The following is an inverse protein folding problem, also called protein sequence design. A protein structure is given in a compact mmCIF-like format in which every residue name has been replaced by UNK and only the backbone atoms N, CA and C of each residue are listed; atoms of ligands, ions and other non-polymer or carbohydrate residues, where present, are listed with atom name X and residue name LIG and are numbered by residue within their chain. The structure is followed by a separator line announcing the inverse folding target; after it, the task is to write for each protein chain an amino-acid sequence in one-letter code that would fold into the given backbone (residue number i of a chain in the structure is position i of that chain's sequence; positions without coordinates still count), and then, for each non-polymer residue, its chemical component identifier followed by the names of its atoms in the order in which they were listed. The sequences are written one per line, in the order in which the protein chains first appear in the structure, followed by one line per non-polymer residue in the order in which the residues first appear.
data_IF_457647610154
#
_entry.id   IF_457647610154
#
_cell.length_a   1.000
_cell.length_b   1.000
_cell.length_c   1.000
_cell.angle_alpha   90.00
_cell.angle_beta   90.00
_cell.angle_gamma   90.00
#
_symmetry.space_group_name_H-M   'P 1'
#
loop_
_entity.id
_entity.type
_entity.pdbx_description
1 polymer ?
#
# COMPACT_ATOMS: atom_id res chain seq x y z
N UNK A 1 22.12 78.45 24.32
CA UNK A 1 20.17 78.32 24.43
C UNK A 1 20.10 76.33 23.71
N UNK A 2 19.85 75.21 24.85
CA UNK A 2 19.54 74.03 24.44
C UNK A 2 17.59 73.84 23.98
N UNK A 3 17.58 73.36 23.65
CA UNK A 3 16.15 72.42 23.13
C UNK A 3 16.22 70.98 23.60
N UNK A 4 16.04 70.58 24.33
CA UNK A 4 14.74 69.50 24.86
C UNK A 4 15.09 67.87 24.05
N UNK A 5 15.22 67.51 24.94
CA UNK A 5 15.45 66.08 24.83
C UNK A 5 13.52 65.28 24.85
N UNK A 6 13.50 64.23 23.90
CA UNK A 6 11.99 63.68 23.98
C UNK A 6 12.87 62.06 23.97
N UNK A 7 12.64 61.55 25.25
CA UNK A 7 12.74 60.03 24.99
C UNK A 7 12.43 59.18 24.45
N UNK A 8 13.16 58.32 23.92
CA UNK A 8 12.36 57.06 23.05
C UNK A 8 11.98 56.01 24.37
N UNK A 9 10.78 55.41 23.99
CA UNK A 9 10.37 54.11 24.66
C UNK A 9 11.17 52.55 24.57
N UNK A 10 11.29 51.97 25.90
CA UNK A 10 12.21 50.72 25.59
C UNK A 10 11.34 49.76 24.65
N UNK A 11 12.33 49.40 23.81
CA UNK A 11 12.00 48.22 22.65
C UNK A 11 11.72 46.90 23.48
N UNK A 12 10.51 46.43 22.62
CA UNK A 12 10.40 44.81 23.65
C UNK A 12 11.71 43.84 23.87
N UNK A 13 11.85 42.98 24.53
CA UNK A 13 13.47 41.77 24.39
C UNK A 13 13.05 41.04 22.91
N UNK A 14 14.20 41.11 22.17
CA UNK A 14 14.43 40.54 21.03
C UNK A 14 14.18 38.78 21.32
N UNK A 15 13.54 38.67 19.95
CA UNK A 15 13.21 36.79 19.93
C UNK A 15 14.92 36.82 19.84
N UNK A 16 14.88 35.39 21.03
CA UNK A 16 16.24 34.77 20.91
C UNK A 16 16.21 33.96 19.56
N UNK A 17 17.19 33.72 18.72
CA UNK A 17 17.48 32.95 17.66
C UNK A 17 17.36 31.74 18.02
N UNK A 18 16.29 30.70 17.33
CA UNK A 18 16.18 29.73 17.27
C UNK A 18 17.57 28.76 17.17
N UNK A 19 18.04 27.82 18.11
CA UNK A 19 18.76 26.75 18.12
C UNK A 19 18.33 26.01 17.35
N UNK A 20 19.39 25.13 16.45
CA UNK A 20 19.58 23.74 15.51
C UNK A 20 19.35 23.25 15.73
N UNK A 21 18.04 22.73 15.10
CA UNK A 21 17.17 21.12 15.34
C UNK A 21 18.18 20.26 15.90
N UNK A 22 17.65 19.23 16.99
CA UNK A 22 18.24 18.69 17.86
C UNK A 22 18.40 17.23 16.53
N UNK A 23 19.76 16.85 16.49
CA UNK A 23 20.49 15.86 16.41
C UNK A 23 19.12 14.29 16.72
N UNK A 24 19.13 13.81 15.09
CA UNK A 24 18.22 12.16 15.23
C UNK A 24 19.45 11.39 15.99
N UNK A 25 18.67 10.21 17.20
CA UNK A 25 19.54 9.09 17.59
C UNK A 25 19.61 8.39 16.84
N UNK A 26 20.85 7.57 16.36
CA UNK A 26 21.05 6.29 15.03
C UNK A 26 19.98 5.54 15.34
N UNK A 27 19.63 4.76 14.44
CA UNK A 27 18.49 4.06 14.23
C UNK A 27 19.37 2.36 15.11
N UNK A 28 18.51 1.64 16.04
CA UNK A 28 19.44 0.43 16.66
C UNK A 28 20.08 -0.74 15.33
N UNK A 29 21.52 -0.66 15.38
CA UNK A 29 22.28 -1.23 15.14
C UNK A 29 22.21 -2.60 14.04
N UNK A 30 21.01 -3.41 14.60
CA UNK A 30 20.56 -4.96 14.12
C UNK A 30 19.37 -5.32 13.20
N UNK A 31 18.59 -4.12 13.03
CA UNK A 31 17.39 -4.03 12.03
C UNK A 31 18.56 -4.26 10.54
N UNK A 32 18.50 -5.23 9.21
CA UNK A 32 19.24 -6.09 8.57
C UNK A 32 19.42 -4.79 7.65
N UNK A 33 20.62 -4.75 7.02
CA UNK A 33 21.30 -3.48 5.96
C UNK A 33 20.11 -3.09 5.33
N UNK A 34 19.08 -4.44 4.39
CA UNK A 34 18.07 -3.92 3.42
C UNK A 34 17.48 -3.04 4.46
N UNK A 35 17.12 -2.88 5.73
CA UNK A 35 16.28 -1.58 6.07
C UNK A 35 16.50 -0.27 6.11
N UNK A 36 18.09 0.44 5.63
CA UNK A 36 18.17 1.34 5.11
C UNK A 36 17.12 2.26 3.61
N UNK A 37 16.77 1.22 2.59
CA UNK A 37 16.24 1.64 1.46
C UNK A 37 14.59 1.48 1.49
N UNK A 38 14.13 0.75 2.83
CA UNK A 38 12.72 0.69 3.30
C UNK A 38 12.44 1.92 4.02
N UNK A 39 13.42 2.48 4.44
CA UNK A 39 13.89 3.64 5.25
C UNK A 39 12.96 4.99 4.38
N UNK A 40 13.63 4.81 3.45
CA UNK A 40 13.45 5.77 2.44
C UNK A 40 12.25 5.89 2.23
N UNK A 41 11.44 4.79 1.21
CA UNK A 41 10.06 4.57 0.81
C UNK A 41 9.54 3.68 0.95
N UNK A 42 9.62 3.12 2.10
CA UNK A 42 8.37 2.23 2.75
C UNK A 42 8.57 0.98 2.00
N UNK A 43 7.17 0.68 1.59
CA UNK A 43 6.84 -0.51 0.90
C UNK A 43 6.57 -0.38 -0.85
N UNK A 44 6.33 1.00 -1.06
CA UNK A 44 6.78 1.77 -2.70
C UNK A 44 8.06 0.97 -3.13
N UNK A 45 7.60 1.25 -4.26
CA UNK A 45 8.87 0.66 -4.87
C UNK A 45 9.90 1.39 -4.81
N UNK A 46 11.30 1.65 -5.39
CA UNK A 46 12.37 2.67 -4.78
C UNK A 46 12.37 3.37 -6.37
N UNK A 47 12.25 3.18 -7.59
CA UNK A 47 11.41 4.40 -8.90
C UNK A 47 10.10 4.04 -9.07
N UNK A 48 9.37 5.23 -9.64
CA UNK A 48 8.31 5.21 -10.61
C UNK A 48 7.77 3.73 -11.37
N UNK A 49 6.42 3.18 -11.16
CA UNK A 49 6.56 2.08 -12.01
C UNK A 49 6.63 2.03 -13.17
N UNK A 50 6.86 1.53 -14.00
CA UNK A 50 6.58 1.29 -15.68
C UNK A 50 5.71 1.42 -16.40
N UNK A 51 5.22 2.74 -16.49
CA UNK A 51 4.14 2.90 -17.67
C UNK A 51 3.87 2.17 -19.12
N UNK A 52 4.72 2.08 -19.34
CA UNK A 52 4.54 1.39 -21.03
C UNK A 52 5.81 0.38 -21.19
N UNK A 53 5.47 -0.80 -21.39
CA UNK A 53 7.04 -1.58 -21.94
C UNK A 53 7.24 -1.66 -23.27
N UNK A 54 8.70 -2.45 -23.53
CA UNK A 54 8.96 -1.60 -24.37
C UNK A 54 9.10 -2.98 -25.27
N UNK A 55 9.00 -2.96 -26.39
CA UNK A 55 9.11 -4.27 -27.65
C UNK A 55 8.16 -4.98 -27.47
N UNK A 56 8.53 -6.42 -27.37
CA UNK A 56 7.59 -7.69 -27.17
C UNK A 56 6.88 -7.52 -26.28
N UNK A 57 6.86 -6.77 -25.60
CA UNK A 57 6.57 -6.27 -23.84
C UNK A 57 5.39 -5.78 -23.99
N UNK A 58 4.99 -4.54 -24.89
CA UNK A 58 3.66 -3.87 -25.32
C UNK A 58 2.37 -4.49 -25.28
N UNK A 59 2.91 -5.82 -26.12
CA UNK A 59 1.22 -6.58 -26.34
C UNK A 59 0.50 -7.55 -24.54
N UNK A 60 1.49 -7.44 -23.77
CA UNK A 60 1.16 -7.34 -22.16
C UNK A 60 0.34 -6.28 -21.71
N UNK A 61 0.69 -5.15 -22.09
CA UNK A 61 0.41 -4.29 -20.92
C UNK A 61 -1.23 -3.72 -22.02
N UNK A 62 -1.04 -3.92 -23.39
CA UNK A 62 -2.12 -3.95 -24.26
C UNK A 62 -3.64 -4.73 -23.43
N UNK A 63 -2.97 -6.35 -23.17
CA UNK A 63 -3.50 -7.36 -23.32
C UNK A 63 -4.35 -6.95 -21.76
N UNK A 64 -3.71 -6.61 -20.86
CA UNK A 64 -3.72 -6.29 -19.48
C UNK A 64 -4.84 -4.82 -19.21
N UNK A 65 -4.76 -3.74 -20.49
CA UNK A 65 -5.44 -3.06 -20.23
C UNK A 65 -7.12 -3.68 -20.68
N UNK A 66 -7.25 -4.48 -21.89
CA UNK A 66 -8.23 -4.96 -22.49
C UNK A 66 -8.93 -5.82 -21.57
N UNK A 67 -8.55 -6.49 -21.13
CA UNK A 67 -8.83 -7.29 -19.48
C UNK A 67 -9.51 -6.46 -18.95
N UNK A 68 -9.00 -5.74 -18.50
CA UNK A 68 -9.18 -4.34 -17.60
C UNK A 68 -10.43 -4.04 -17.61
N UNK A 69 -10.50 -3.57 -18.86
CA UNK A 69 -11.95 -2.55 -19.47
C UNK A 69 -12.43 -3.90 -20.14
N UNK A 70 -12.69 -4.91 -20.60
CA UNK A 70 -13.87 -5.63 -20.51
C UNK A 70 -15.12 -5.73 -20.15
N UNK A 71 -16.33 -6.11 -20.83
CA UNK A 71 -17.90 -5.53 -20.10
C UNK A 71 -17.89 -6.95 -18.80
N UNK A 72 -17.06 -8.05 -18.99
CA UNK A 72 -17.32 -9.45 -18.01
C UNK A 72 -16.41 -10.04 -17.50
N UNK A 73 -16.56 -11.11 -17.07
CA UNK A 73 -15.40 -11.77 -17.06
C UNK A 73 -15.19 -13.38 -17.92
N UNK A 74 -15.96 -13.40 -19.07
CA UNK A 74 -16.31 -14.49 -19.87
C UNK A 74 -15.30 -13.21 -20.82
N UNK A 75 -15.45 -12.52 -21.42
CA UNK A 75 -15.56 -11.73 -22.56
C UNK A 75 -13.39 -11.68 -22.01
N UNK A 76 -13.32 -11.31 -20.69
CA UNK A 76 -11.86 -11.03 -20.46
C UNK A 76 -11.19 -12.72 -21.04
N UNK A 77 -11.66 -13.23 -20.37
CA UNK A 77 -11.18 -14.62 -20.38
C UNK A 77 -10.90 -15.78 -22.09
N UNK A 78 -11.78 -14.81 -22.71
CA UNK A 78 -11.75 -15.12 -24.06
C UNK A 78 -10.61 -14.14 -25.47
N UNK A 79 -10.23 -12.83 -24.53
CA UNK A 79 -9.14 -12.60 -25.18
C UNK A 79 -8.07 -13.07 -24.79
N UNK A 80 -7.86 -13.55 -23.40
CA UNK A 80 -6.45 -14.65 -22.73
C UNK A 80 -6.63 -15.73 -24.01
N UNK A 81 -7.62 -16.40 -23.89
CA UNK A 81 -7.26 -17.74 -25.00
C UNK A 81 -7.26 -17.50 -26.16
N UNK A 82 -7.73 -16.42 -26.83
CA UNK A 82 -6.97 -16.29 -27.81
C UNK A 82 -5.78 -16.26 -28.10
N UNK A 83 -5.15 -14.85 -27.06
CA UNK A 83 -4.06 -14.57 -27.12
C UNK A 83 -3.15 -15.54 -27.04
N UNK A 84 -3.88 -16.76 -26.24
CA UNK A 84 -2.86 -18.30 -25.95
C UNK A 84 -2.68 -19.34 -27.27
N UNK A 85 -4.30 -18.62 -28.45
CA UNK A 85 -4.06 -19.83 -29.01
C UNK A 85 -2.45 -19.30 -30.34
N UNK A 86 -3.00 -17.80 -30.51
CA UNK A 86 -2.09 -17.00 -31.22
C UNK A 86 -0.84 -17.20 -30.89
N UNK A 87 -0.30 -17.80 -30.05
CA UNK A 87 0.60 -18.34 -29.34
C UNK A 87 1.65 -16.84 -28.20
N UNK A 88 1.13 -15.66 -28.38
CA UNK A 88 1.57 -14.65 -27.62
C UNK A 88 1.92 -15.10 -26.49
N UNK A 89 1.31 -15.62 -25.21
CA UNK A 89 1.65 -15.95 -23.76
C UNK A 89 2.83 -16.33 -23.96
N UNK A 90 3.09 -17.82 -25.13
CA UNK A 90 4.06 -18.78 -24.78
C UNK A 90 5.36 -18.01 -25.05
N UNK A 91 5.46 -16.74 -26.53
CA UNK A 91 6.53 -16.26 -26.62
C UNK A 91 7.13 -15.35 -25.74
N UNK A 92 6.14 -14.43 -24.59
CA UNK A 92 6.39 -13.65 -23.58
C UNK A 92 6.82 -14.50 -22.77
N UNK A 93 6.24 -16.10 -22.39
CA UNK A 93 7.01 -16.95 -21.34
C UNK A 93 8.49 -16.79 -21.62
N UNK A 94 8.87 -17.20 -22.72
CA UNK A 94 10.47 -17.80 -22.95
C UNK A 94 11.41 -16.50 -22.94
N UNK A 95 10.84 -15.54 -23.01
CA UNK A 95 11.48 -13.85 -22.31
C UNK A 95 11.39 -13.50 -21.11
N UNK A 96 10.87 -14.40 -20.38
CA UNK A 96 10.94 -13.87 -18.95
C UNK A 96 12.38 -13.71 -18.21
N UNK A 97 13.19 -14.84 -18.34
CA UNK A 97 14.17 -14.59 -17.61
C UNK A 97 15.12 -13.63 -17.89
N UNK A 98 14.61 -12.83 -19.27
CA UNK A 98 15.61 -11.58 -20.00
C UNK A 98 14.80 -10.74 -19.15
N UNK A 99 14.02 -10.29 -18.33
CA UNK A 99 13.50 -9.36 -17.55
C UNK A 99 14.34 -8.56 -16.69
N UNK A 100 14.45 -7.48 -16.53
CA UNK A 100 15.17 -6.79 -15.49
C UNK A 100 14.23 -6.33 -14.32
N UNK A 101 15.02 -6.48 -12.81
CA UNK A 101 13.77 -6.71 -11.97
C UNK A 101 12.78 -5.36 -12.23
N UNK A 102 13.33 -4.33 -12.18
CA UNK A 102 12.00 -3.05 -12.75
C UNK A 102 10.98 -3.56 -13.95
N UNK A 103 11.35 -4.01 -15.03
CA UNK A 103 10.56 -4.81 -15.82
C UNK A 103 9.80 -5.96 -15.58
N UNK A 104 10.13 -7.18 -14.32
CA UNK A 104 9.50 -8.01 -13.88
C UNK A 104 8.17 -7.59 -13.13
N UNK A 105 8.76 -6.69 -12.57
CA UNK A 105 7.66 -5.73 -11.82
C UNK A 105 6.50 -5.15 -12.40
N UNK A 106 6.70 -4.55 -13.54
CA UNK A 106 5.54 -3.99 -14.30
C UNK A 106 5.34 -5.39 -15.01
N UNK A 107 5.91 -6.67 -15.32
CA UNK A 107 5.09 -7.91 -16.07
C UNK A 107 4.40 -8.27 -14.60
N UNK A 108 4.72 -8.36 -13.44
CA UNK A 108 3.61 -8.81 -12.18
C UNK A 108 2.52 -8.14 -12.21
N UNK A 109 2.74 -6.78 -12.15
CA UNK A 109 1.16 -5.97 -12.44
C UNK A 109 0.00 -6.27 -13.25
N UNK A 110 1.13 -6.67 -14.64
CA UNK A 110 -0.07 -6.71 -15.64
C UNK A 110 -0.56 -8.40 -15.44
N UNK A 111 0.13 -9.17 -15.57
CA UNK A 111 -0.28 -10.31 -15.19
C UNK A 111 -1.73 -10.42 -13.92
N UNK A 112 -1.44 -9.56 -12.70
CA UNK A 112 -2.45 -9.55 -11.36
C UNK A 112 -3.44 -8.85 -11.94
N UNK A 113 -3.48 -7.80 -12.96
CA UNK A 113 -4.41 -7.54 -13.08
C UNK A 113 -5.55 -8.20 -14.44
N UNK A 114 -4.78 -8.63 -15.39
CA UNK A 114 -5.79 -10.05 -16.33
C UNK A 114 -5.93 -11.23 -14.93
N UNK A 115 -5.34 -11.92 -14.58
CA UNK A 115 -5.78 -12.57 -13.23
C UNK A 115 -7.20 -12.08 -12.62
N UNK A 116 -6.88 -11.28 -11.80
CA UNK A 116 -7.72 -10.29 -11.29
C UNK A 116 -9.17 -10.14 -12.24
N UNK A 117 -9.19 -9.56 -13.27
CA UNK A 117 -10.14 -9.13 -14.29
C UNK A 117 -11.24 -10.58 -15.30
N UNK A 118 -9.98 -11.67 -14.42
CA UNK A 118 -10.76 -13.12 -15.17
C UNK A 118 -11.25 -13.59 -14.33
N UNK A 119 -11.15 -12.93 -13.09
CA UNK A 119 -11.64 -13.77 -11.46
C UNK A 119 -10.96 -15.09 -10.99
N UNK A 120 -9.52 -15.22 -11.56
CA UNK A 120 -8.55 -16.29 -11.04
C UNK A 120 -7.54 -16.08 -9.86
N UNK A 121 -8.03 -14.61 -9.45
CA UNK A 121 -7.45 -14.15 -8.16
C UNK A 121 -6.87 -15.36 -7.30
N UNK A 122 -7.57 -16.21 -6.74
CA UNK A 122 -7.08 -17.15 -5.39
C UNK A 122 -6.36 -18.17 -6.53
N UNK A 123 -6.68 -18.61 -8.11
CA UNK A 123 -5.68 -19.74 -8.42
C UNK A 123 -4.28 -19.62 -7.98
N UNK A 124 -4.04 -20.78 -7.45
CA UNK A 124 -2.73 -21.27 -7.77
C UNK A 124 -2.18 -21.82 -8.96
N UNK A 125 -1.26 -20.87 -9.71
CA UNK A 125 -0.69 -21.49 -11.13
C UNK A 125 -0.01 -22.49 -11.27
N UNK A 126 0.28 -23.04 -10.03
CA UNK A 126 0.94 -24.91 -10.50
C UNK A 126 0.26 -25.82 -9.87
N UNK A 127 -1.19 -25.66 -9.06
CA UNK A 127 -1.79 -26.16 -9.43
C UNK A 127 -2.57 -27.04 -10.41
N UNK A 128 -2.51 -28.42 -9.92
CA UNK A 128 -2.95 -28.90 -11.71
C UNK A 128 -4.24 -28.83 -11.87
N UNK A 129 -5.00 -28.53 -10.92
CA UNK A 129 -6.57 -27.80 -10.82
C UNK A 129 -6.94 -26.56 -11.74
N UNK A 130 -6.51 -25.35 -11.66
CA UNK A 130 -6.36 -24.47 -12.24
C UNK A 130 -5.80 -24.43 -14.05
N UNK A 131 -5.38 -25.29 -14.06
CA UNK A 131 -5.46 -26.04 -15.43
C UNK A 131 -7.15 -26.05 -16.16
N UNK A 132 -7.98 -26.20 -15.44
CA UNK A 132 -9.57 -26.67 -16.04
C UNK A 132 -9.92 -25.40 -15.52
N UNK A 133 -9.56 -24.33 -15.05
CA UNK A 133 -10.24 -22.87 -14.77
C UNK A 133 -9.95 -22.23 -15.90
N UNK A 134 -8.58 -22.30 -15.82
CA UNK A 134 -7.86 -20.92 -17.04
C UNK A 134 -7.05 -21.43 -18.02
N UNK A 135 -6.68 -20.80 -18.47
CA UNK A 135 -5.90 -20.69 -19.86
C UNK A 135 -4.14 -21.12 -19.58
N UNK A 136 -4.03 -22.57 -20.07
CA UNK A 136 -2.17 -23.18 -19.63
C UNK A 136 -1.35 -21.75 -19.76
N UNK A 137 -1.11 -21.80 -20.96
CA UNK A 137 -0.27 -20.58 -21.48
C UNK A 137 -0.08 -19.28 -20.91
N UNK A 138 -1.22 -18.73 -20.21
CA UNK A 138 -1.59 -17.72 -19.10
C UNK A 138 -1.17 -18.00 -17.79
N UNK A 139 -1.16 -19.74 -17.45
CA UNK A 139 -0.78 -20.17 -15.93
C UNK A 139 0.89 -19.97 -16.06
N UNK A 140 1.65 -21.02 -17.35
CA UNK A 140 2.69 -21.19 -17.46
C UNK A 140 3.55 -19.40 -17.56
N UNK A 141 3.09 -18.49 -17.92
CA UNK A 141 3.31 -17.49 -17.98
C UNK A 141 3.49 -16.92 -16.62
N UNK A 142 2.09 -16.76 -15.87
CA UNK A 142 1.81 -16.47 -14.67
C UNK A 142 3.07 -16.44 -13.66
N UNK A 143 3.02 -18.46 -13.22
CA UNK A 143 4.31 -19.15 -13.16
C UNK A 143 5.68 -18.57 -12.97
N UNK A 144 6.09 -18.27 -14.31
CA UNK A 144 7.38 -17.32 -14.12
C UNK A 144 7.38 -16.21 -14.24
N UNK A 145 7.36 -15.89 -14.46
CA UNK A 145 6.29 -14.33 -14.18
C UNK A 145 6.92 -14.01 -12.15
N UNK A 146 5.76 -14.95 -11.61
CA UNK A 146 6.24 -15.10 -10.00
C UNK A 146 7.64 -15.45 -9.64
N UNK A 147 7.87 -16.47 -10.61
CA UNK A 147 9.51 -17.06 -10.01
C UNK A 147 10.58 -16.38 -10.26
N UNK A 148 10.33 -14.77 -10.95
CA UNK A 148 11.07 -14.00 -11.39
C UNK A 148 11.36 -12.80 -10.44
N UNK A 149 9.77 -12.72 -9.90
CA UNK A 149 10.14 -11.34 -8.65
C UNK A 149 10.27 -12.36 -7.45
N UNK A 150 10.34 -13.27 -7.89
CA UNK A 150 10.57 -14.11 -5.90
C UNK A 150 9.20 -13.84 -5.15
N UNK A 151 7.71 -14.33 -5.79
CA UNK A 151 6.42 -13.50 -5.08
C UNK A 151 6.00 -15.06 -5.50
N UNK A 152 5.39 -15.53 -4.99
CA UNK A 152 4.40 -16.63 -5.06
C UNK A 152 2.76 -16.62 -5.35
N UNK A 153 2.41 -15.63 -4.84
CA UNK A 153 1.14 -15.02 -4.50
C UNK A 153 1.30 -13.54 -4.65
N UNK A 154 1.57 -12.94 -6.13
CA UNK A 154 1.32 -11.45 -6.10
C UNK A 154 -0.14 -11.09 -6.56
N UNK A 155 -1.34 -11.93 -6.88
CA UNK A 155 -2.48 -11.43 -7.18
C UNK A 155 -3.05 -10.48 -5.75
N UNK A 156 -3.26 -9.76 -5.42
CA UNK A 156 -3.49 -8.79 -4.28
C UNK A 156 -3.35 -7.51 -4.47
N UNK A 157 -4.17 -6.79 -3.97
CA UNK A 157 -4.10 -5.09 -3.52
C UNK A 157 -2.70 -4.64 -3.29
N UNK A 158 -1.95 -4.76 -2.75
CA UNK A 158 -0.35 -4.42 -2.65
C UNK A 158 0.12 -4.15 -3.91
N UNK A 159 0.16 -5.82 -4.71
CA UNK A 159 0.52 -5.39 -6.23
C UNK A 159 -0.45 -4.42 -7.56
N UNK A 160 -1.46 -5.07 -6.69
CA UNK A 160 -2.48 -3.55 -7.78
C UNK A 160 -2.36 -2.44 -7.64
N UNK A 161 -1.70 -1.60 -6.27
CA UNK A 161 -1.87 -0.56 -6.18
C UNK A 161 -0.33 0.13 -5.98
N UNK A 162 0.15 -0.83 -5.10
CA UNK A 162 2.31 0.20 -5.06
C UNK A 162 2.69 -0.08 -6.65
N UNK A 163 2.24 -0.91 -7.42
CA UNK A 163 2.77 -1.06 -8.68
C UNK A 163 1.81 -0.28 -9.51
N UNK A 164 0.75 0.17 -9.72
CA UNK A 164 -0.48 0.78 -10.64
C UNK A 164 -0.26 2.17 -10.42
N UNK A 165 0.96 3.24 -10.61
CA UNK A 165 0.50 4.12 -10.00
C UNK A 165 1.73 4.97 -10.95
N UNK A 166 1.52 6.05 -11.98
CA UNK A 166 2.67 7.05 -12.62
C UNK A 166 1.98 8.52 -12.11
N UNK A 167 2.71 9.47 -11.85
CA UNK A 167 2.39 10.80 -12.12
C UNK A 167 1.64 11.20 -13.10
N UNK A 168 1.00 11.67 -13.32
CA UNK A 168 0.34 12.71 -14.79
C UNK A 168 1.30 13.00 -15.51
N UNK A 169 1.82 14.17 -15.11
CA UNK A 169 3.16 14.65 -15.71
C UNK A 169 4.45 14.72 -14.88
N UNK A 170 5.07 14.49 -16.01
CA UNK A 170 6.59 14.42 -15.34
C UNK A 170 6.87 15.48 -14.61
N UNK A 171 7.16 14.81 -13.84
CA UNK A 171 7.81 16.04 -12.53
C UNK A 171 8.78 16.82 -12.74
N UNK A 172 8.46 18.22 -12.40
CA UNK A 172 9.54 19.61 -12.69
C UNK A 172 11.07 19.35 -12.05
N UNK A 173 10.76 18.70 -10.69
CA UNK A 173 12.19 18.35 -9.65
C UNK A 173 12.23 16.97 -9.56
N UNK A 174 13.59 16.41 -9.35
CA UNK A 174 13.56 15.21 -8.91
C UNK A 174 13.44 15.46 -7.44
N UNK A 175 11.97 14.64 -7.13
CA UNK A 175 11.39 14.04 -5.98
C UNK A 175 11.33 12.46 -5.47
N UNK A 176 11.61 12.45 -4.02
CA UNK A 176 11.83 11.17 -3.61
C UNK A 176 10.23 10.43 -4.02
N UNK A 177 10.56 9.03 -3.84
CA UNK A 177 9.24 8.46 -4.18
C UNK A 177 7.95 8.32 -3.65
N UNK A 178 8.42 8.51 -2.08
CA UNK A 178 7.03 8.67 -1.41
C UNK A 178 6.83 10.02 -1.60
N UNK A 179 7.52 11.29 -1.40
CA UNK A 179 7.19 12.68 -2.11
C UNK A 179 6.09 12.70 -3.22
N UNK A 180 6.80 12.15 -4.43
CA UNK A 180 6.19 12.08 -5.45
C UNK A 180 4.66 11.26 -5.56
N UNK A 181 4.77 10.55 -4.35
CA UNK A 181 3.36 9.67 -4.24
C UNK A 181 2.38 10.54 -3.65
N UNK A 182 2.80 11.30 -2.81
CA UNK A 182 2.25 12.13 -1.68
C UNK A 182 1.59 13.32 -2.91
N UNK A 183 2.49 14.09 -3.43
CA UNK A 183 2.19 15.57 -3.77
C UNK A 183 1.58 15.82 -5.36
N UNK A 184 1.88 14.76 -5.97
CA UNK A 184 1.75 14.86 -7.65
C UNK A 184 0.16 14.30 -7.92
N UNK A 185 -0.41 14.68 -9.00
CA UNK A 185 -1.22 14.22 -9.35
C UNK A 185 -1.07 12.48 -9.83
N UNK A 186 -1.55 11.35 -9.43
CA UNK A 186 -1.48 10.03 -9.83
C UNK A 186 -2.10 9.74 -11.16
N UNK A 187 -1.39 8.96 -11.77
CA UNK A 187 -2.87 7.69 -12.76
C UNK A 187 -2.37 7.15 -12.72
N UNK A 188 -3.23 5.56 -12.90
CA UNK A 188 -3.03 4.42 -13.03
C UNK A 188 -2.24 4.01 -14.04
N UNK A 189 -1.54 2.87 -14.10
CA UNK A 189 -0.38 2.36 -15.07
C UNK A 189 -1.51 1.32 -15.98
N UNK A 190 -1.92 0.80 -15.49
CA UNK A 190 -3.35 -0.46 -15.72
C UNK A 190 -4.73 0.26 -15.46
N UNK A 191 -5.46 1.07 -16.39
CA UNK A 191 -6.86 1.63 -16.01
C UNK A 191 -7.45 0.65 -16.13
N UNK A 192 -8.52 0.37 -14.82
CA UNK A 192 -9.72 -0.39 -14.57
C UNK A 192 -10.79 0.24 -15.63
N UNK A 193 -11.33 1.85 -15.67
CA UNK A 193 -11.91 2.57 -16.55
C UNK A 193 -11.48 2.62 -17.96
N UNK A 194 -12.47 2.46 -18.79
CA UNK A 194 -11.98 2.99 -20.00
C UNK A 194 -11.46 4.53 -20.29
N UNK A 195 -10.62 4.55 -21.84
CA UNK A 195 -9.77 5.72 -21.56
C UNK A 195 -11.06 6.66 -22.25
N UNK A 196 -10.55 8.07 -21.60
CA UNK A 196 -11.56 9.23 -21.99
C UNK A 196 -12.90 8.96 -20.68
N UNK A 197 -12.58 8.09 -20.17
CA UNK A 197 -13.98 7.79 -19.09
C UNK A 197 -13.21 8.65 -17.83
N UNK A 198 -13.92 9.16 -16.81
CA UNK A 198 -13.51 9.32 -14.94
C UNK A 198 -12.98 7.92 -14.56
N UNK A 199 -11.81 7.95 -14.00
CA UNK A 199 -11.44 6.80 -12.91
C UNK A 199 -12.67 6.18 -12.18
N UNK A 200 -12.95 5.20 -12.13
CA UNK A 200 -13.66 4.27 -11.65
C UNK A 200 -13.48 4.40 -9.91
N UNK A 201 -14.25 3.46 -9.24
CA UNK A 201 -13.74 3.42 -7.37
C UNK A 201 -12.77 2.54 -7.67
N UNK A 202 -12.53 1.51 -8.41
CA UNK A 202 -11.34 0.71 -7.85
C UNK A 202 -9.79 1.60 -8.45
N UNK A 203 -9.85 2.05 -9.42
CA UNK A 203 -9.06 3.19 -9.97
C UNK A 203 -8.40 4.08 -8.68
N UNK A 204 -9.29 4.66 -8.16
CA UNK A 204 -9.16 5.59 -7.04
C UNK A 204 -8.73 4.89 -5.66
N UNK A 205 -9.65 3.73 -5.61
CA UNK A 205 -9.12 2.82 -3.70
C UNK A 205 -7.41 2.65 -4.17
N UNK A 206 -6.66 2.49 -5.44
CA UNK A 206 -5.63 2.06 -5.67
C UNK A 206 -4.77 2.92 -5.42
N UNK A 207 -5.20 4.04 -5.97
CA UNK A 207 -4.70 5.30 -5.77
C UNK A 207 -4.74 5.99 -4.56
N UNK A 208 -5.53 5.83 -3.53
CA UNK A 208 -5.57 5.87 -2.55
C UNK A 208 -4.78 5.22 -1.42
N UNK A 209 -5.07 3.98 -1.91
CA UNK A 209 -4.07 2.96 -1.40
C UNK A 209 -2.06 3.24 -0.94
N UNK A 210 -1.73 3.54 -2.54
CA UNK A 210 -0.98 3.86 -2.98
C UNK A 210 -0.16 5.53 -1.82
N UNK A 211 -1.18 6.51 -1.66
CA UNK A 211 -0.99 7.52 -1.22
C UNK A 211 -0.44 7.28 0.41
N UNK A 212 -1.93 6.19 0.81
CA UNK A 212 -1.54 5.52 2.33
C UNK A 212 -0.39 5.39 1.90
N UNK A 213 0.01 4.38 1.69
CA UNK A 213 1.69 3.48 1.87
C UNK A 213 2.91 4.90 1.79
N UNK A 214 2.54 5.64 1.22
CA UNK A 214 3.45 7.03 0.39
C UNK A 214 3.60 7.73 1.76
N UNK A 215 2.58 7.79 2.73
CA UNK A 215 2.49 8.72 4.15
C UNK A 215 3.07 7.71 4.95
N UNK A 216 2.77 6.40 4.90
CA UNK A 216 3.42 5.80 6.09
C UNK A 216 4.48 5.05 6.20
N UNK A 217 5.83 5.87 5.09
CA UNK A 217 7.24 5.90 5.08
C UNK A 217 7.10 5.61 6.50
N UNK A 218 6.76 6.99 6.89
CA UNK A 218 7.10 7.83 8.31
C UNK A 218 7.01 6.65 9.71
N UNK A 219 6.48 5.45 9.61
CA UNK A 219 5.99 4.26 10.19
C UNK A 219 7.17 3.68 10.54
N UNK A 220 7.81 3.62 8.99
CA UNK A 220 9.20 2.70 8.64
C UNK A 220 10.61 3.83 9.54
N UNK A 221 10.33 5.00 9.88
CA UNK A 221 11.09 5.82 10.25
C UNK A 221 11.41 6.08 11.95
N UNK A 222 9.98 5.68 12.05
CA UNK A 222 9.40 5.36 13.69
C UNK A 222 10.16 4.33 14.47
N UNK A 223 9.97 3.12 13.70
CA UNK A 223 10.45 1.75 13.48
C UNK A 223 11.63 1.72 14.32
N UNK A 224 12.56 1.94 13.74
CA UNK A 224 13.94 2.44 14.28
C UNK A 224 13.80 2.97 15.18
N UNK A 225 13.57 4.44 15.97
CA UNK A 225 13.41 4.63 17.19
C UNK A 225 12.65 3.55 18.64
N UNK A 226 11.65 2.93 17.69
CA UNK A 226 10.96 1.56 19.03
C UNK A 226 12.07 0.82 19.14
N UNK A 227 12.30 -0.03 18.06
CA UNK A 227 13.31 -1.67 17.59
C UNK A 227 13.98 -1.83 18.74
N UNK A 228 14.23 -2.32 19.31
CA UNK A 228 14.95 -3.61 20.77
C UNK A 228 15.32 -2.49 21.62
N UNK A 229 14.28 -1.45 22.15
CA UNK A 229 14.36 0.13 23.29
C UNK A 229 13.69 -0.41 24.34
N UNK A 230 14.05 -0.32 25.63
CA UNK A 230 13.13 -0.61 27.26
C UNK A 230 12.28 0.30 26.78
N UNK A 231 10.90 -0.72 26.89
CA UNK A 231 9.59 0.25 26.93
C UNK A 231 9.54 1.37 28.15
N UNK A 232 10.05 1.17 29.27
CA UNK A 232 11.02 2.35 29.83
C UNK A 232 11.59 3.37 29.89
N UNK A 233 12.37 3.69 28.20
CA UNK A 233 13.07 4.04 27.78
C UNK A 233 12.20 5.74 27.78
N UNK A 234 12.29 6.81 27.93
CA UNK A 234 11.50 8.23 28.20
C UNK A 234 11.83 8.36 26.51
N UNK A 235 12.44 8.07 25.90
CA UNK A 235 12.33 7.97 24.30
C UNK A 235 10.88 7.58 23.77
N UNK A 236 10.53 6.67 24.20
CA UNK A 236 9.22 5.62 23.92
C UNK A 236 7.62 6.07 23.91
N UNK A 237 7.91 6.43 25.19
CA UNK A 237 6.32 7.64 24.97
C UNK A 237 6.35 8.75 24.00
N UNK A 238 7.38 9.32 23.44
CA UNK A 238 7.96 10.10 22.67
C UNK A 238 7.74 10.26 20.99
N UNK A 239 8.53 8.83 21.00
CA UNK A 239 7.95 7.75 19.72
C UNK A 239 6.44 7.62 19.26
N UNK A 240 5.94 7.04 20.86
CA UNK A 240 4.46 7.21 20.49
C UNK A 240 3.65 7.92 20.18
N UNK A 241 3.68 9.14 20.88
CA UNK A 241 2.97 10.47 20.57
C UNK A 241 3.15 10.99 19.08
N UNK A 242 4.45 10.53 17.90
CA UNK A 242 4.95 10.72 16.78
C UNK A 242 3.92 9.24 15.95
N UNK A 243 4.02 8.23 16.36
CA UNK A 243 2.70 7.50 15.59
C UNK A 243 1.65 7.69 15.55
N UNK A 244 0.96 8.47 16.76
CA UNK A 244 -0.50 9.12 16.82
C UNK A 244 -1.03 9.78 15.75
N UNK A 245 0.50 10.84 15.84
CA UNK A 245 0.22 12.04 14.66
C UNK A 245 0.10 11.50 13.60
N UNK A 246 1.18 10.36 13.09
CA UNK A 246 1.51 10.09 11.71
C UNK A 246 0.03 9.37 11.57
N UNK A 247 -0.88 8.56 11.70
CA UNK A 247 -1.86 7.80 12.01
C UNK A 247 -2.98 8.56 12.04
N UNK A 248 -2.89 9.68 12.64
CA UNK A 248 -4.49 10.89 12.59
C UNK A 248 -4.34 11.70 11.15
N UNK A 249 -2.74 11.90 10.32
CA UNK A 249 -2.30 12.31 9.31
C UNK A 249 -2.79 11.56 7.97
N UNK A 250 -2.69 9.88 8.18
CA UNK A 250 -3.17 9.00 7.83
C UNK A 250 -4.57 9.04 7.68
N UNK A 251 -5.33 8.84 8.67
CA UNK A 251 -6.81 8.94 8.67
C UNK A 251 -7.08 10.07 8.01
N UNK A 252 -6.84 11.32 8.34
CA UNK A 252 -7.62 12.63 7.59
C UNK A 252 -6.89 12.62 6.37
N UNK A 253 -6.52 12.24 5.64
CA UNK A 253 -6.36 11.42 4.30
C UNK A 253 -6.92 10.45 3.45
N UNK A 254 -6.93 9.59 4.37
CA UNK A 254 -8.19 8.45 3.90
C UNK A 254 -9.83 9.47 3.60
N UNK A 255 -10.19 10.24 4.98
CA UNK A 255 -11.13 10.74 4.60
C UNK A 255 -11.45 11.98 3.19
N UNK A 256 -10.53 12.62 2.83
CA UNK A 256 -10.58 13.71 1.71
C UNK A 256 -10.67 12.45 0.62
N UNK A 257 -9.80 11.44 0.55
CA UNK A 257 -9.90 10.37 -0.68
C UNK A 257 -11.20 9.51 -0.43
N UNK A 258 -11.96 9.26 0.14
CA UNK A 258 -13.19 8.83 0.40
C UNK A 258 -14.36 9.74 0.05
N UNK A 259 -14.22 11.25 -0.36
CA UNK A 259 -15.07 12.17 -0.74
C UNK A 259 -14.69 11.62 -2.34
N UNK A 260 -13.85 12.06 -3.04
CA UNK A 260 -13.04 11.41 -4.30
C UNK A 260 -13.67 10.26 -4.94
N UNK A 261 -13.85 9.02 -4.08
CA UNK A 261 -14.04 7.80 -4.46
C UNK A 261 -15.75 7.55 -4.20
N UNK A 262 -16.62 8.06 -3.09
CA UNK A 262 -18.11 8.42 -3.20
C UNK A 262 -18.35 9.20 -4.85
N UNK A 263 -17.82 10.18 -5.49
CA UNK A 263 -18.12 10.96 -6.49
C UNK A 263 -17.82 9.83 -8.08
N UNK A 264 -16.37 9.10 -7.75
CA UNK A 264 -16.60 8.08 -9.04
C UNK A 264 -17.39 7.45 -9.13
N UNK A 265 -17.12 7.05 -10.50
CA UNK A 265 -18.73 5.85 -11.07
C UNK A 265 -17.92 4.54 -10.80
N UNK A 266 -19.32 4.07 -10.47
CA UNK A 266 -19.41 2.75 -9.57
C UNK A 266 -19.75 1.59 -10.67
N UNK A 267 -19.05 0.64 -10.53
CA UNK A 267 -19.13 -0.85 -12.10
C UNK A 267 -18.83 -2.10 -10.70
N UNK A 268 -20.13 -2.95 -10.86
CA UNK A 268 -20.68 -4.05 -10.46
C UNK A 268 -19.15 -4.93 -11.10
N UNK A 269 -18.92 -4.85 -11.89
CA UNK A 269 -16.93 -5.83 -11.68
C UNK A 269 -16.05 -5.49 -11.19
N UNK A 270 -15.65 -3.73 -11.66
CA UNK A 270 -15.04 -3.47 -9.93
C UNK A 270 -15.03 -4.06 -8.34
N UNK A 271 -16.33 -3.87 -8.18
CA UNK A 271 -17.11 -4.21 -7.22
C UNK A 271 -16.52 -6.32 -6.74
N UNK A 272 -17.24 -6.53 -7.93
CA UNK A 272 -16.42 -8.32 -7.75
C UNK A 272 -15.25 -8.84 -7.89
N UNK A 273 -14.05 -7.78 -8.88
CA UNK A 273 -13.21 -8.28 -8.45
C UNK A 273 -12.58 -7.83 -7.00
N UNK A 274 -13.04 -6.73 -5.78
CA UNK A 274 -13.08 -6.47 -4.61
C UNK A 274 -13.25 -7.53 -3.84
N UNK A 275 -14.61 -8.40 -3.91
CA UNK A 275 -15.52 -8.69 -3.41
C UNK A 275 -14.28 -10.17 -3.33
N UNK A 276 -13.82 -10.59 -4.69
CA UNK A 276 -12.65 -11.84 -4.56
C UNK A 276 -11.59 -11.59 -3.86
N UNK A 277 -11.03 -10.35 -3.87
CA UNK A 277 -9.93 -9.77 -3.05
C UNK A 277 -10.34 -10.23 -1.62
N UNK A 278 -11.22 -9.80 -1.26
CA UNK A 278 -11.51 -9.50 0.23
C UNK A 278 -11.63 -10.80 1.34
N UNK A 279 -12.41 -11.61 0.13
CA UNK A 279 -12.57 -13.48 0.77
C UNK A 279 -11.25 -13.94 0.45
N UNK A 280 -10.12 -13.37 -0.25
CA UNK A 280 -8.99 -13.96 0.29
C UNK A 280 -7.88 -13.14 1.25
N UNK A 281 -8.45 -11.87 1.75
CA UNK A 281 -7.68 -11.10 2.45
C UNK A 281 -6.94 -10.52 1.79
N UNK A 282 -6.80 -10.26 0.72
CA UNK A 282 -5.95 -9.93 -0.25
C UNK A 282 -5.87 -7.81 -0.51
N UNK A 283 -6.78 -7.37 0.19
CA UNK A 283 -7.50 -5.76 0.05
C UNK A 283 -6.77 -5.29 1.55
N UNK A 284 -5.38 -5.89 2.23
CA UNK A 284 -4.66 -5.18 3.46
C UNK A 284 -3.58 -4.39 2.94
N UNK A 285 -3.45 -2.99 2.90
CA UNK A 285 -2.44 -2.46 2.53
C UNK A 285 -1.23 -2.80 3.63
N UNK A 286 -0.08 -3.31 3.13
CA UNK A 286 1.26 -3.38 4.18
C UNK A 286 1.55 -2.53 5.28
N UNK A 287 1.14 -1.10 5.42
CA UNK A 287 1.50 -0.10 6.43
C UNK A 287 0.93 -0.90 7.58
N UNK A 288 -0.52 -0.59 7.53
CA UNK A 288 -0.90 -1.38 9.12
C UNK A 288 -0.23 -2.99 9.48
N UNK A 289 -0.27 -4.06 8.91
CA UNK A 289 1.08 -4.90 9.12
C UNK A 289 2.56 -4.14 9.98
N UNK A 290 2.90 -2.95 9.22
CA UNK A 290 4.09 -2.43 9.81
C UNK A 290 3.55 -1.66 11.14
N UNK A 291 2.57 -0.77 11.13
CA UNK A 291 1.75 -0.49 12.38
C UNK A 291 1.83 -1.07 13.44
N UNK A 292 1.13 -2.58 13.11
CA UNK A 292 1.00 -3.22 14.42
C UNK A 292 2.57 -4.16 14.75
N UNK A 293 3.48 -4.49 13.91
CA UNK A 293 4.39 -4.63 14.28
C UNK A 293 5.29 -3.92 14.89
N UNK A 294 5.08 -2.34 14.95
CA UNK A 294 5.49 -1.40 15.65
C UNK A 294 4.37 -1.00 17.05
N UNK A 295 3.87 -1.24 17.43
CA UNK A 295 3.15 -1.55 18.58
C UNK A 295 3.11 -2.81 18.89
N UNK A 296 3.78 -3.50 18.68
CA UNK A 296 4.07 -4.83 19.37
C UNK A 296 2.87 -6.16 19.03
N UNK A 297 2.13 -5.91 18.18
CA UNK A 297 1.00 -6.54 18.12
C UNK A 297 1.02 -7.32 17.25
N UNK A 298 1.58 -7.24 15.57
CA UNK A 298 2.13 -8.16 14.33
C UNK A 298 2.62 -9.50 14.55
N UNK A 299 3.25 -10.17 15.93
CA UNK A 299 3.20 -11.34 16.43
C UNK A 299 1.70 -12.19 16.39
N UNK A 300 2.09 -13.45 16.26
CA UNK A 300 1.17 -14.29 16.33
C UNK A 300 0.60 -14.62 17.77
N UNK A 301 -0.91 -14.10 17.35
CA UNK A 301 -1.65 -15.01 18.51
C UNK A 301 -1.92 -16.57 18.64
N UNK A 302 -2.37 -17.10 19.46
CA UNK A 302 -2.78 -18.30 19.03
C UNK A 302 -3.56 -18.62 18.46
N UNK A 303 -3.77 -19.10 17.12
CA UNK A 303 -5.21 -19.45 16.41
C UNK A 303 -5.54 -18.45 14.99
N UNK A 304 -4.56 -17.37 15.07
CA UNK A 304 -4.56 -16.43 14.39
C UNK A 304 -3.34 -16.58 12.56
N UNK A 305 -4.20 -17.37 11.65
CA UNK A 305 -3.49 -17.90 10.89
C UNK A 305 -3.64 -16.81 9.55
N UNK A 306 -4.58 -16.15 9.72
CA UNK A 306 -5.27 -14.82 9.27
C UNK A 306 -3.92 -13.86 8.52
N UNK A 307 -3.04 -13.76 9.44
CA UNK A 307 -2.15 -12.10 9.49
C UNK A 307 -0.80 -12.97 8.74
N UNK A 308 0.16 -13.72 8.91
CA UNK A 308 0.67 -14.77 7.80
C UNK A 308 0.51 -14.91 6.90
N UNK A 309 -1.07 -15.01 6.27
CA UNK A 309 -1.94 -15.29 5.27
C UNK A 309 -1.63 -13.77 4.76
N UNK A 310 -1.36 -13.05 4.84
CA UNK A 310 -1.56 -11.69 3.98
C UNK A 310 0.16 -11.21 3.69
N UNK A 311 0.66 -11.47 4.36
CA UNK A 311 2.17 -11.51 4.05
C UNK A 311 2.81 -11.99 2.84
N UNK A 312 2.00 -12.96 2.15
CA UNK A 312 1.87 -13.80 1.03
C UNK A 312 2.03 -12.94 -0.45
N UNK A 313 1.49 -12.10 -0.07
CA UNK A 313 1.15 -11.29 -0.98
C UNK A 313 2.34 -9.80 -1.18
N UNK A 314 3.49 -9.98 -0.11
CA UNK A 314 4.34 -9.32 -0.77
C UNK A 314 5.88 -9.64 -1.00
N UNK A 315 6.63 -9.23 -1.33
CA UNK A 315 8.11 -10.06 -1.74
C UNK A 315 9.00 -10.05 -0.49
N UNK A 316 9.82 -11.30 -0.98
CA UNK A 316 10.73 -12.05 0.14
C UNK A 316 10.78 -10.82 1.16
N UNK A 317 11.84 -9.42 0.49
CA UNK A 317 12.36 -8.74 0.89
C UNK A 317 11.98 -7.92 2.42
N UNK A 318 10.40 -7.49 1.93
CA UNK A 318 9.51 -6.87 2.73
C UNK A 318 8.82 -7.57 4.05
N UNK A 319 8.34 -9.16 3.22
CA UNK A 319 8.29 -10.35 4.47
C UNK A 319 9.73 -10.27 5.42
N UNK A 320 10.80 -10.63 5.08
CA UNK A 320 11.48 -10.71 6.25
C UNK A 320 11.72 -9.56 6.69
N UNK A 321 11.76 -8.18 5.98
CA UNK A 321 11.76 -6.66 7.24
C UNK A 321 10.68 -6.80 8.51
N UNK A 322 9.10 -7.57 8.02
CA UNK A 322 7.97 -7.49 8.68
C UNK A 322 8.20 -7.76 9.97
N UNK A 323 8.58 -9.18 9.84
CA UNK A 323 9.08 -10.38 10.44
C UNK A 323 10.45 -10.01 11.72
N UNK A 324 11.32 -9.09 11.40
CA UNK A 324 12.21 -8.48 12.49
C UNK A 324 11.77 -7.68 13.18
N UNK A 325 11.09 -6.59 12.84
CA UNK A 325 10.29 -5.45 12.89
C UNK A 325 9.52 -6.28 14.44
N UNK A 326 8.54 -7.12 14.00
CA UNK A 326 7.83 -8.12 15.27
C UNK A 326 8.41 -8.40 16.33
N UNK A 327 9.55 -8.64 15.75
CA UNK A 327 10.63 -8.74 16.79
C UNK A 327 11.33 -8.19 17.91
N UNK A 328 11.72 -7.42 17.45
CA UNK A 328 12.51 -5.99 17.94
C UNK A 328 11.33 -5.34 18.40
N UNK A 329 9.93 -4.81 18.37
CA UNK A 329 9.24 -4.35 18.88
C UNK A 329 8.00 -5.01 19.47
N UNK A 330 7.86 -6.57 19.93
CA UNK A 330 7.35 -7.06 20.54
C UNK A 330 7.25 -6.38 21.99
N UNK A 331 8.29 -5.79 22.29
CA UNK A 331 8.60 -5.34 24.28
C UNK A 331 7.85 -4.62 24.27
N UNK A 332 7.15 -3.46 23.07
CA UNK A 332 6.29 -2.13 23.24
C UNK A 332 5.65 -2.84 23.74
N UNK A 333 4.58 -3.79 23.44
CA UNK A 333 3.22 -4.56 24.57
C UNK A 333 2.80 -4.77 25.16
N UNK A 334 4.21 -4.59 26.21
CA UNK A 334 4.32 -4.40 27.40
C UNK A 334 3.55 -3.22 28.31
N UNK A 335 3.47 -2.51 27.86
CA UNK A 335 2.92 -1.32 28.13
C UNK A 335 1.25 -1.32 28.43
N UNK A 336 1.11 -2.01 27.52
CA UNK A 336 -0.67 -2.52 27.87
C UNK A 336 -1.13 -3.03 29.40
N UNK A 337 -0.25 -3.26 29.74
CA UNK A 337 -0.43 -4.29 31.39
C UNK A 337 0.25 -3.02 32.26
N UNK A 338 0.80 -1.81 32.00
CA UNK A 338 1.77 -1.29 33.04
C UNK A 338 0.73 -0.17 33.30
N UNK A 339 0.92 0.93 34.63
CA UNK A 339 0.26 1.89 34.36
C UNK A 339 1.14 2.86 34.26
N UNK A 340 0.23 4.36 34.13
CA UNK A 340 1.10 5.75 33.62
C UNK A 340 0.68 5.98 32.49
N UNK A 341 1.62 7.29 32.52
CA UNK A 341 1.84 8.11 31.22
C UNK A 341 2.00 7.43 29.75
N UNK A 342 2.99 6.55 30.00
CA UNK A 342 3.13 5.65 28.32
C UNK A 342 2.53 4.69 28.04
N UNK A 343 1.58 3.89 29.29
CA UNK A 343 0.75 3.14 28.78
C UNK A 343 -0.88 3.80 28.22
N UNK A 344 -1.09 5.01 28.86
CA UNK A 344 -2.03 5.46 28.49
C UNK A 344 -1.82 5.97 26.75
N UNK A 345 -0.75 6.57 26.56
CA UNK A 345 -0.18 6.89 25.13
C UNK A 345 -0.07 5.77 24.30
N UNK A 346 0.33 4.42 24.33
CA UNK A 346 -0.05 3.30 23.71
C UNK A 346 -1.35 2.87 23.92
N UNK A 347 -2.19 2.96 24.59
CA UNK A 347 -3.39 2.52 24.32
C UNK A 347 -3.92 3.22 23.27
N UNK A 348 -3.90 4.87 23.54
CA UNK A 348 -4.35 6.08 22.21
C UNK A 348 -3.60 5.97 20.84
N UNK A 349 -2.39 5.10 20.87
CA UNK A 349 -1.88 4.12 20.01
C UNK A 349 -2.42 3.48 19.28
N UNK A 350 -3.47 2.25 20.01
CA UNK A 350 -3.73 1.10 19.55
C UNK A 350 -5.57 1.58 19.30
N UNK A 351 -6.09 2.48 19.61
CA UNK A 351 -7.14 3.20 19.23
C UNK A 351 -7.43 3.84 18.07
N UNK A 352 -6.51 4.72 18.05
CA UNK A 352 -6.01 5.61 16.48
C UNK A 352 -6.03 4.72 15.52
N UNK A 353 -5.20 3.43 15.87
CA UNK A 353 -4.81 2.62 14.38
C UNK A 353 -6.25 1.93 14.28
N UNK A 354 -7.13 1.39 14.92
CA UNK A 354 -8.51 0.83 14.96
C UNK A 354 -9.21 1.62 14.25
N UNK A 355 -9.12 2.83 14.66
CA UNK A 355 -10.39 4.23 13.76
C UNK A 355 -9.34 4.01 12.06
N UNK A 356 -8.19 4.37 11.96
CA UNK A 356 -7.87 4.05 11.08
C UNK A 356 -8.16 3.01 9.87
N UNK A 357 -8.15 2.15 10.95
CA UNK A 357 -8.35 0.29 9.81
C UNK A 357 -9.48 0.57 9.38
N UNK A 358 -10.61 1.39 10.40
CA UNK A 358 -11.93 1.33 10.32
C UNK A 358 -12.49 2.54 9.31
N UNK A 359 -11.26 3.61 8.92
CA UNK A 359 -11.76 4.69 7.67
C UNK A 359 -11.53 4.01 6.39
N UNK A 360 -10.10 2.95 6.03
CA UNK A 360 -9.79 2.52 5.20
C UNK A 360 -10.84 1.38 4.86
N UNK A 361 -11.26 0.40 5.95
CA UNK A 361 -12.46 -0.44 5.22
C UNK A 361 -13.76 0.23 5.21
N UNK A 362 -14.18 1.16 5.34
CA UNK A 362 -15.29 2.06 4.95
C UNK A 362 -14.73 2.61 3.25
N UNK A 363 -13.59 3.23 2.95
CA UNK A 363 -13.30 2.92 1.65
C UNK A 363 -13.75 1.98 0.93
N UNK A 364 -12.44 1.08 1.42
CA UNK A 364 -12.96 -0.56 0.77
C UNK A 364 -14.25 -0.70 0.55
N UNK A 365 -15.01 -0.93 1.47
CA UNK A 365 -16.84 -1.11 1.29
C UNK A 365 -17.69 -0.39 0.05
N UNK A 366 -17.20 1.40 0.15
CA UNK A 366 -17.39 1.75 -0.63
C UNK A 366 -17.09 1.62 -1.79
N UNK A 367 -15.90 1.30 -2.21
CA UNK A 367 -15.29 0.88 -3.71
C UNK A 367 -15.98 -0.20 -4.10
N UNK A 368 -16.16 -1.46 -3.18
CA UNK A 368 -17.26 -2.36 -3.82
C UNK A 368 -18.53 -2.82 -4.10
N UNK A 369 -18.96 -1.65 -3.68
CA UNK A 369 -20.58 -1.55 -3.14
C UNK A 369 -20.87 -0.71 -3.84
N UNK A 370 -22.01 -0.40 -5.11
CA UNK A 370 -21.96 0.29 -5.93
C UNK A 370 -23.08 1.00 -5.28
N UNK A 371 -24.24 0.58 -4.83
CA UNK A 371 -25.61 1.01 -4.23
C UNK A 371 -25.53 1.39 -2.90
N UNK A 372 -24.23 1.45 -1.86
CA UNK A 372 -24.01 2.33 -0.28
C UNK A 372 -24.15 3.93 -0.33
N UNK A 373 -25.54 4.51 -0.51
CA UNK A 373 -26.28 5.84 -0.41
C UNK A 373 -25.82 5.72 1.21
N UNK A 374 -25.17 6.81 2.00
CA UNK A 374 -25.12 6.94 3.46
C UNK A 374 -26.44 6.98 3.93
N UNK A 375 -27.36 6.39 3.78
CA UNK A 375 -28.56 7.24 4.23
C UNK A 375 -30.01 6.08 3.93
N UNK A 376 -29.57 4.93 3.71
CA UNK A 376 -30.35 3.71 3.75
C UNK A 376 -30.27 2.08 4.32
N UNK A 377 -29.85 2.02 5.96
CA UNK A 377 -29.14 1.18 6.63
C UNK A 377 -30.05 1.33 7.87
N UNK A 378 -31.12 0.81 8.45
CA UNK A 378 -31.76 0.85 9.62
C UNK A 378 -31.54 -0.04 10.38
N UNK A 379 -31.16 0.01 11.75
CA UNK A 379 -30.94 -0.87 12.83
C UNK A 379 -31.32 -1.91 12.82
N UNK A 380 -30.91 -2.96 11.90
CA UNK A 380 -30.87 -4.21 12.24
C UNK A 380 -30.29 -4.94 13.67
N UNK A 381 -30.52 -4.39 14.51
CA UNK A 381 -30.01 -4.96 15.79
C UNK A 381 -30.38 -6.54 15.86
N UNK A 382 -29.72 -7.78 15.94
CA UNK A 382 -29.74 -8.72 16.15
C UNK A 382 -29.56 -8.97 17.75
N UNK A 383 -30.35 -9.55 18.89
CA UNK A 383 -29.74 -9.71 20.30
C UNK A 383 -28.81 -11.29 20.22
#
# INVERSE_FOLDING_TARGET
MAPTALSPLPAPPGESPAGPDPVIPGPATDLPVRASDLGAHGFLPARPPVRTMAGTWVQLSDLAGAAATAPDRDSARALIARAGRDGELMALRQRVSRLSPRHADAASLRVAVIAAACGWSGLDPLAPVSRRTADAAFLDLWSAVAHRVDHQQFVGLPTLALLNWAPERKPRRSLPIDQLARTEALVPVVRWSPEGQPLGRLDRLMLATTRLEAHGCWLFRLAGTLAGRDPGDASTGTALRRLIRVQHALRAQLRNEAADLRAAPASARQGAVLTALAAQGALEPPVFQAADAVLGTGGRRAGDTGRHQLRRYLPVAHRAWLTALDRHCAPVRTLAHRGGPDAAVYREAQESLIALRRTYAGLVHCAAHPDAHPGGGGLHAVA
#
